data_IF_495485628471
#
_entry.id   IF_495485628471
#
_cell.length_a   1.000
_cell.length_b   1.000
_cell.length_c   1.000
_cell.angle_alpha   90.00
_cell.angle_beta   90.00
_cell.angle_gamma   90.00
#
_symmetry.space_group_name_H-M   'P 1'
#
loop_
_entity.id
_entity.type
_entity.pdbx_description
1 polymer ?
#
# COMPACT_ATOMS: atom_id res chain seq x y z
N UNK A 1 -1.51 36.98 -30.92
CA UNK A 1 0.17 36.28 -30.86
C UNK A 1 0.84 36.07 -31.73
N UNK A 2 2.12 35.85 -31.81
CA UNK A 2 2.92 35.59 -32.77
C UNK A 2 3.35 33.82 -32.60
N UNK A 3 3.71 33.22 -33.97
CA UNK A 3 3.23 31.93 -33.95
C UNK A 3 4.49 31.52 -33.03
N UNK A 4 5.39 31.88 -32.56
CA UNK A 4 6.83 31.50 -31.18
C UNK A 4 6.09 31.71 -29.81
N UNK A 5 4.97 32.71 -29.78
CA UNK A 5 4.61 32.79 -28.49
C UNK A 5 3.73 31.90 -28.22
N UNK A 6 2.84 31.06 -29.29
CA UNK A 6 1.90 29.62 -29.23
C UNK A 6 2.76 28.51 -28.87
N UNK A 7 3.70 28.82 -29.80
CA UNK A 7 4.85 27.21 -29.62
C UNK A 7 5.29 26.97 -28.10
N UNK A 8 5.61 28.47 -27.47
CA UNK A 8 6.19 28.25 -26.31
C UNK A 8 5.12 27.99 -25.20
N UNK A 9 4.11 28.38 -25.33
CA UNK A 9 2.77 27.93 -24.06
C UNK A 9 2.46 26.69 -24.44
N UNK A 10 2.47 25.94 -25.83
CA UNK A 10 2.12 24.40 -26.02
C UNK A 10 3.23 23.62 -25.34
N UNK A 11 4.68 24.07 -25.63
CA UNK A 11 5.72 23.41 -24.82
C UNK A 11 5.64 23.06 -23.26
N UNK A 12 5.31 24.54 -23.20
CA UNK A 12 4.78 24.76 -21.42
C UNK A 12 3.88 24.14 -20.34
N UNK A 13 2.67 23.99 -21.54
CA UNK A 13 2.04 22.97 -21.10
C UNK A 13 1.98 21.64 -21.18
N UNK A 14 2.91 21.38 -22.24
CA UNK A 14 3.25 19.83 -22.46
C UNK A 14 4.28 19.43 -21.16
N UNK A 15 5.13 20.27 -20.94
CA UNK A 15 5.92 20.34 -19.72
C UNK A 15 6.09 19.84 -18.33
N UNK A 16 4.59 21.22 -18.08
CA UNK A 16 3.34 21.01 -16.61
C UNK A 16 2.37 19.66 -16.97
N UNK A 17 1.89 19.06 -17.98
CA UNK A 17 2.05 17.62 -17.98
C UNK A 17 2.80 16.69 -17.66
N UNK A 18 3.27 16.44 -18.27
CA UNK A 18 4.95 15.87 -17.70
C UNK A 18 5.15 16.17 -16.08
N UNK A 19 5.35 17.19 -15.65
CA UNK A 19 5.57 17.25 -14.36
C UNK A 19 4.37 16.57 -13.46
N UNK A 20 3.34 16.87 -13.60
CA UNK A 20 2.43 16.26 -13.21
C UNK A 20 1.93 14.74 -13.04
N UNK A 21 2.32 14.29 -13.92
CA UNK A 21 2.30 12.71 -14.35
C UNK A 21 3.53 12.02 -13.50
N UNK A 22 4.78 12.79 -13.45
CA UNK A 22 5.73 12.19 -12.37
C UNK A 22 5.04 12.67 -10.90
N UNK A 23 4.49 13.65 -10.46
CA UNK A 23 4.29 14.01 -8.80
C UNK A 23 3.44 12.61 -8.67
N UNK A 24 2.44 12.39 -9.82
CA UNK A 24 1.31 11.58 -9.74
C UNK A 24 1.75 9.94 -9.35
N UNK A 25 2.59 10.05 -10.04
CA UNK A 25 3.67 8.49 -9.81
C UNK A 25 4.46 8.26 -8.36
N UNK A 26 4.77 9.25 -8.12
CA UNK A 26 5.85 9.70 -7.36
C UNK A 26 4.68 9.59 -5.76
N UNK A 27 3.19 10.29 -5.84
CA UNK A 27 2.44 10.05 -4.76
C UNK A 27 2.03 8.43 -4.69
N UNK A 28 1.95 8.04 -5.97
CA UNK A 28 1.36 6.71 -5.81
C UNK A 28 2.42 5.67 -5.54
N UNK A 29 3.86 5.57 -5.64
CA UNK A 29 4.80 5.20 -4.89
C UNK A 29 5.21 4.75 -3.35
N UNK A 30 4.79 5.69 -2.88
CA UNK A 30 4.55 6.88 -1.37
C UNK A 30 3.37 6.12 -0.93
N UNK A 31 2.31 6.02 -1.75
CA UNK A 31 1.10 5.15 -0.77
C UNK A 31 1.38 4.00 -0.65
N UNK A 32 2.02 3.44 -2.27
CA UNK A 32 2.49 1.71 -1.94
C UNK A 32 3.18 1.48 -0.70
N UNK A 33 4.36 2.08 -0.56
CA UNK A 33 5.55 2.02 0.96
C UNK A 33 4.89 1.37 2.03
N UNK A 34 3.96 3.02 2.00
CA UNK A 34 2.90 2.78 3.26
C UNK A 34 2.45 1.97 3.70
N UNK A 35 1.43 1.55 2.39
CA UNK A 35 0.64 0.73 2.92
C UNK A 35 1.15 -0.95 3.22
N UNK A 36 2.70 -1.05 2.22
CA UNK A 36 3.30 -2.13 2.82
C UNK A 36 4.19 -2.28 4.50
N UNK A 37 4.28 -0.75 4.61
CA UNK A 37 4.76 -0.47 5.83
C UNK A 37 3.31 -1.07 7.16
N UNK A 38 2.40 -0.77 6.61
CA UNK A 38 1.19 -1.34 7.78
C UNK A 38 0.98 -2.15 7.68
N UNK A 39 1.15 -3.51 6.37
CA UNK A 39 0.71 -5.07 6.85
C UNK A 39 2.07 -5.31 7.29
N UNK A 40 3.19 -4.97 7.18
CA UNK A 40 3.97 -5.25 7.93
C UNK A 40 3.93 -4.90 9.24
N UNK A 41 3.51 -3.88 9.77
CA UNK A 41 3.78 -3.76 11.12
C UNK A 41 2.54 -4.15 12.33
N UNK A 42 1.09 -4.52 11.30
CA UNK A 42 0.27 -5.61 11.70
C UNK A 42 0.81 -6.79 11.44
N UNK A 43 1.70 -7.17 11.45
CA UNK A 43 2.28 -9.09 11.45
C UNK A 43 2.79 -8.95 13.25
N UNK A 44 2.91 -7.80 13.61
CA UNK A 44 3.52 -8.07 15.51
C UNK A 44 2.32 -7.83 15.62
N UNK A 45 1.20 -7.94 15.80
CA UNK A 45 -0.01 -7.68 16.58
C UNK A 45 -0.63 -8.90 16.79
N UNK A 46 -1.35 -9.42 17.44
CA UNK A 46 -2.00 -10.59 17.75
C UNK A 46 -3.53 -10.58 17.55
N UNK A 47 -4.52 -11.22 17.58
CA UNK A 47 -5.44 -11.38 17.42
C UNK A 47 -5.81 -11.31 15.47
N UNK A 48 -7.82 -10.91 15.40
CA UNK A 48 -8.10 -10.50 14.44
C UNK A 48 -7.38 -9.28 13.63
N UNK A 49 -7.89 -9.52 12.71
CA UNK A 49 -7.86 -7.79 11.67
C UNK A 49 -7.87 -6.91 12.10
N UNK A 50 -9.05 -6.80 12.37
CA UNK A 50 -9.76 -5.60 13.18
C UNK A 50 -8.66 -5.30 14.57
N UNK A 51 -8.86 -6.06 15.57
CA UNK A 51 -7.92 -5.96 17.03
C UNK A 51 -7.03 -5.29 16.53
N UNK A 52 -5.51 -5.99 15.39
CA UNK A 52 -4.52 -5.73 15.31
C UNK A 52 -4.25 -4.26 14.92
N UNK A 53 -5.61 -3.86 13.83
CA UNK A 53 -5.75 -2.43 12.97
C UNK A 53 -5.51 -1.78 14.51
N UNK A 54 -6.54 -1.82 15.18
CA UNK A 54 -7.26 -0.63 16.86
C UNK A 54 -5.64 -0.58 17.41
N UNK A 55 -5.41 -1.88 17.46
CA UNK A 55 -3.38 -1.99 18.51
C UNK A 55 -2.99 -1.47 18.10
N UNK A 56 -2.61 -1.67 16.50
CA UNK A 56 -1.50 -0.34 16.02
C UNK A 56 -2.17 1.04 15.81
N UNK A 57 -3.19 1.30 15.42
CA UNK A 57 -3.79 2.82 15.88
C UNK A 57 -3.43 3.09 17.42
N UNK A 58 -3.25 2.82 18.35
CA UNK A 58 -3.03 3.29 19.45
C UNK A 58 -2.10 3.35 19.88
N UNK A 59 -0.89 2.48 19.40
CA UNK A 59 0.49 2.58 19.62
C UNK A 59 0.79 3.85 18.66
N UNK A 60 0.63 4.04 17.20
CA UNK A 60 1.23 4.89 16.61
C UNK A 60 0.63 6.41 16.66
N UNK A 61 -0.76 6.49 17.91
CA UNK A 61 -0.93 7.75 18.36
C UNK A 61 0.00 8.00 19.37
N UNK A 62 0.66 6.84 20.31
CA UNK A 62 1.24 6.99 21.48
C UNK A 62 2.45 7.49 20.63
N UNK A 63 3.07 6.57 20.12
CA UNK A 63 4.42 7.31 19.34
C UNK A 63 4.46 8.69 18.56
N UNK A 64 3.43 9.00 18.17
CA UNK A 64 3.63 9.92 17.08
C UNK A 64 3.67 11.50 18.37
N UNK A 65 2.54 11.31 19.69
CA UNK A 65 3.06 12.22 20.56
C UNK A 65 4.25 12.34 21.67
N UNK A 66 5.20 10.81 21.77
CA UNK A 66 6.25 10.97 22.49
C UNK A 66 7.76 10.28 21.95
N UNK A 67 7.25 9.96 20.77
CA UNK A 67 8.46 9.26 19.68
C UNK A 67 8.96 10.37 19.06
N UNK A 68 7.84 10.37 17.63
CA UNK A 68 8.61 10.99 16.54
C UNK A 68 9.11 12.03 16.74
N UNK A 69 8.70 13.67 17.49
CA UNK A 69 9.71 14.71 17.13
C UNK A 69 11.24 14.18 17.82
N UNK A 70 11.52 13.35 18.23
CA UNK A 70 12.88 13.13 18.29
C UNK A 70 13.45 12.24 17.24
N UNK A 71 13.03 11.72 16.24
CA UNK A 71 13.11 10.75 15.19
C UNK A 71 12.89 11.12 13.81
N UNK A 72 11.90 12.33 13.71
CA UNK A 72 11.65 12.02 12.54
C UNK A 72 12.73 12.62 11.22
N UNK A 73 14.25 13.20 11.69
CA UNK A 73 15.63 13.47 10.73
C UNK A 73 15.98 12.40 11.08
N UNK A 74 15.49 11.09 11.50
CA UNK A 74 16.45 9.66 10.83
C UNK A 74 15.43 9.10 9.66
N UNK A 75 16.38 8.61 9.34
CA UNK A 75 15.83 7.64 7.58
C UNK A 75 15.60 6.38 7.95
N UNK A 76 16.06 5.84 9.34
CA UNK A 76 15.55 4.43 9.88
C UNK A 76 16.22 4.63 11.50
N UNK A 77 15.66 3.73 12.24
CA UNK A 77 15.72 3.99 13.56
C UNK A 77 16.94 2.32 13.71
N UNK A 78 17.75 2.80 14.56
CA UNK A 78 19.15 1.52 14.98
C UNK A 78 18.34 -0.03 14.83
N UNK A 79 18.87 -0.57 14.44
CA UNK A 79 18.85 -2.12 14.80
C UNK A 79 18.54 -3.12 16.08
N UNK A 80 18.94 -1.94 17.15
CA UNK A 80 18.84 -2.22 18.81
C UNK A 80 17.45 -1.92 18.96
N UNK A 81 16.93 -0.57 18.10
CA UNK A 81 15.36 -0.62 18.80
C UNK A 81 14.47 -1.29 18.42
N UNK A 82 13.55 -1.53 19.23
CA UNK A 82 12.27 -2.68 19.23
C UNK A 82 11.78 -2.97 17.98
N UNK A 83 11.49 -3.66 16.93
CA UNK A 83 10.94 -4.18 16.15
C UNK A 83 9.56 -3.52 15.77
N UNK A 84 8.86 -3.37 16.89
CA UNK A 84 7.40 -2.54 16.67
C UNK A 84 7.86 -1.00 16.42
N UNK A 85 8.29 -0.50 17.49
CA UNK A 85 8.66 0.65 16.93
C UNK A 85 9.53 1.46 15.93
N UNK A 86 10.68 0.36 15.21
CA UNK A 86 11.10 0.50 14.15
C UNK A 86 9.89 0.20 12.87
N UNK A 87 8.76 -0.39 12.89
CA UNK A 87 7.90 -0.15 12.36
C UNK A 87 6.93 0.95 12.35
N UNK A 88 6.37 1.07 13.10
CA UNK A 88 5.70 2.53 13.55
C UNK A 88 6.03 3.67 13.18
N UNK A 89 8.21 3.56 13.41
CA UNK A 89 8.98 5.22 12.36
C UNK A 89 8.76 4.93 11.03
N UNK A 90 8.58 3.66 10.16
CA UNK A 90 8.76 3.86 9.06
C UNK A 90 7.30 3.96 8.42
N UNK A 91 6.05 3.89 9.06
CA UNK A 91 4.53 4.38 8.91
C UNK A 91 5.05 6.07 8.51
N UNK A 92 5.33 6.42 9.62
CA UNK A 92 5.14 7.43 10.09
C UNK A 92 6.01 8.64 9.07
N UNK A 93 7.34 7.83 8.61
CA UNK A 93 8.30 8.65 7.92
C UNK A 93 7.49 8.37 6.33
N UNK A 94 6.81 7.18 6.16
CA UNK A 94 5.51 7.66 4.67
C UNK A 94 4.47 8.17 4.47
N UNK A 95 4.72 9.47 5.65
CA UNK A 95 3.50 10.28 5.55
C UNK A 95 3.77 11.56 6.20
N UNK A 96 5.27 12.05 6.56
CA UNK A 96 5.58 12.67 6.98
C UNK A 96 5.18 13.52 8.25
N UNK A 97 5.03 12.00 8.60
CA UNK A 97 4.81 12.17 10.49
C UNK A 97 3.11 12.25 10.18
N UNK A 98 2.14 12.58 9.48
CA UNK A 98 0.42 12.64 9.76
C UNK A 98 -0.08 11.44 9.95
N UNK A 99 -0.87 11.24 10.96
CA UNK A 99 -1.53 10.04 11.61
C UNK A 99 -2.62 9.19 10.99
N UNK A 100 -2.50 8.21 11.00
CA UNK A 100 -3.50 7.25 10.46
C UNK A 100 -4.13 6.66 11.62
N UNK A 101 -5.52 6.45 11.30
CA UNK A 101 -6.98 5.91 11.72
C UNK A 101 -6.77 4.34 12.07
N UNK A 102 -7.55 3.49 12.90
CA UNK A 102 -7.99 2.59 12.76
C UNK A 102 -8.79 1.65 11.87
N UNK A 103 -9.27 2.51 11.25
CA UNK A 103 -10.69 2.44 10.36
C UNK A 103 -9.99 2.20 8.42
N UNK A 104 -9.06 3.24 8.82
CA UNK A 104 -7.58 3.17 7.58
C UNK A 104 -7.10 2.23 7.28
N UNK A 105 -6.05 1.67 8.53
CA UNK A 105 -6.03 0.96 8.82
C UNK A 105 -6.08 -0.62 8.35
N UNK A 106 -7.34 -0.71 8.98
CA UNK A 106 -7.99 -2.19 8.72
C UNK A 106 -8.50 -2.12 7.05
N UNK A 107 -9.10 -1.00 6.49
CA UNK A 107 -9.25 -1.20 5.27
C UNK A 107 -8.21 -1.48 4.03
N UNK A 108 -7.05 -1.11 4.33
CA UNK A 108 -5.67 -1.13 4.09
C UNK A 108 -5.63 -2.71 3.88
N UNK A 109 -5.58 -3.48 5.21
CA UNK A 109 -5.41 -4.62 5.71
C UNK A 109 -6.61 -5.63 4.64
N UNK A 110 -7.75 -5.47 4.90
CA UNK A 110 -8.89 -6.03 4.13
C UNK A 110 -8.28 -5.77 2.65
N UNK A 111 -8.33 -4.99 1.89
CA UNK A 111 -8.21 -5.09 0.56
C UNK A 111 -6.31 -5.84 0.18
N UNK A 112 -5.72 -5.95 0.61
CA UNK A 112 -4.80 -6.63 0.65
C UNK A 112 -4.94 -8.32 1.22
N UNK A 113 -5.17 -8.51 2.13
CA UNK A 113 -5.81 -9.95 2.26
C UNK A 113 -6.37 -10.32 1.04
N UNK A 114 -7.59 -9.65 1.52
CA UNK A 114 -8.79 -10.04 -0.17
C UNK A 114 -8.05 -10.40 -1.83
N UNK A 115 -6.95 -9.70 -1.97
CA UNK A 115 -5.95 -9.52 -2.94
C UNK A 115 -4.91 -10.75 -3.18
N UNK A 116 -4.45 -11.08 -1.65
CA UNK A 116 -3.73 -12.66 -1.91
C UNK A 116 -4.87 -13.23 -1.74
N UNK A 117 -5.86 -14.05 -1.10
CA UNK A 117 -6.89 -14.46 -1.75
C UNK A 117 -7.00 -15.01 -2.74
N UNK A 118 -7.42 -14.04 -3.81
CA UNK A 118 -7.62 -13.67 -5.20
C UNK A 118 -6.16 -14.20 -6.11
N UNK A 119 -5.21 -14.12 -5.44
CA UNK A 119 -4.09 -14.45 -6.20
C UNK A 119 -3.27 -15.72 -5.56
N UNK A 120 -4.10 -16.72 -4.80
CA UNK A 120 -3.49 -17.82 -4.28
C UNK A 120 -4.88 -18.61 -5.39
N UNK A 121 -6.02 -18.44 -5.80
CA UNK A 121 -6.60 -19.07 -6.26
C UNK A 121 -6.60 -19.59 -8.05
N UNK A 122 -5.07 -18.79 -8.61
CA UNK A 122 -5.18 -18.27 -9.60
C UNK A 122 -4.11 -19.95 -10.01
N UNK A 123 -3.95 -20.81 -9.43
CA UNK A 123 -3.79 -22.20 -9.89
C UNK A 123 -4.63 -23.05 -9.13
N UNK A 124 -5.60 -23.27 -9.91
CA UNK A 124 -6.20 -24.28 -10.30
C UNK A 124 -6.94 -24.50 -11.83
N UNK A 125 -5.44 -24.70 -12.79
CA UNK A 125 -5.44 -25.50 -14.17
C UNK A 125 -5.36 -26.71 -13.83
N UNK A 126 -6.41 -27.50 -13.22
CA UNK A 126 -6.24 -29.13 -14.24
C UNK A 126 -7.22 -29.39 -14.96
N UNK A 127 -6.29 -29.39 -16.21
CA UNK A 127 -6.66 -30.09 -17.33
C UNK A 127 -7.17 -31.67 -16.77
N UNK A 128 -8.04 -31.79 -17.41
CA UNK A 128 -8.43 -33.65 -18.09
C UNK A 128 -9.83 -33.56 -17.43
N UNK A 129 -10.87 -34.12 -18.86
CA UNK A 129 -10.29 -34.77 -20.24
C UNK A 129 -11.84 -35.18 -20.58
N UNK A 130 -11.67 -35.47 -21.88
CA UNK A 130 -12.91 -35.72 -22.44
C UNK A 130 -14.29 -36.17 -22.35
N UNK A 131 -14.88 -35.39 -23.21
CA UNK A 131 -16.22 -36.10 -23.78
C UNK A 131 -16.44 -35.44 -25.33
N UNK A 132 -15.37 -36.39 -26.04
CA UNK A 132 -16.32 -36.65 -27.36
C UNK A 132 -16.82 -37.95 -27.31
N UNK A 133 -18.03 -37.84 -28.25
CA UNK A 133 -18.89 -39.32 -28.48
C UNK A 133 -18.67 -40.73 -27.72
N UNK A 134 -19.77 -40.63 -27.50
CA UNK A 134 -20.36 -42.20 -27.74
C UNK A 134 -22.18 -42.63 -27.84
N UNK A 135 -22.48 -43.33 -28.98
CA UNK A 135 -23.72 -43.00 -29.94
C UNK A 135 -24.67 -44.40 -28.71
N UNK A 136 -25.63 -44.47 -29.20
CA UNK A 136 -26.70 -45.86 -28.76
C UNK A 136 -27.57 -46.02 -27.64
N UNK A 137 -28.68 -46.21 -27.55
CA UNK A 137 -29.40 -47.12 -28.39
C UNK A 137 -31.01 -46.31 -28.25
N UNK A 138 -32.21 -46.64 -28.83
CA UNK A 138 -32.86 -48.12 -29.46
C UNK A 138 -33.79 -48.08 -28.88
N UNK A 139 -35.37 -47.94 -28.87
CA UNK A 139 -36.26 -48.69 -28.70
C UNK A 139 -37.19 -47.73 -29.62
#
# INVERSE_FOLDING_TARGET
>A
MTPAADAMLAEAAELRARAAAIEAEARRMLAQEREGAIIAAMALYEGEIWTRAAALAVDLRSYAANGWRREDGLHELPAGAPSKRRAWHRIFRSRDGAPIGDRQIYNIAKLKSGALAISTDGVRLKNIDENDQVEHGGI
#
